data_IF_009589250923
#
_entry.id   IF_009589250923
#
_cell.length_a   1.000
_cell.length_b   1.000
_cell.length_c   1.000
_cell.angle_alpha   90.00
_cell.angle_beta   90.00
_cell.angle_gamma   90.00
#
_symmetry.space_group_name_H-M   'P 1'
#
loop_
_entity.id
_entity.type
_entity.pdbx_description
1 polymer ?
#
# COMPACT_ATOMS: atom_id res chain seq x y z
N UNK A 1 -1.17 -2.37 25.10
CA UNK A 1 -2.01 -2.79 24.38
C UNK A 1 -2.98 -4.04 25.09
N UNK A 2 -2.54 -5.05 26.14
CA UNK A 2 -3.61 -5.95 26.53
C UNK A 2 -4.41 -5.55 28.11
N UNK A 3 -3.56 -4.39 28.57
CA UNK A 3 -3.49 -4.25 29.72
C UNK A 3 -3.08 -5.26 31.06
N UNK A 4 -2.49 -5.24 32.50
CA UNK A 4 -2.16 -6.59 33.26
C UNK A 4 -3.50 -7.51 33.43
N UNK A 5 -3.59 -8.55 32.69
CA UNK A 5 -4.78 -10.02 33.11
C UNK A 5 -6.03 -9.59 32.59
N UNK A 6 -6.19 -8.91 31.13
CA UNK A 6 -7.11 -8.75 30.34
C UNK A 6 -7.66 -9.73 29.53
N UNK A 7 -8.46 -10.81 29.10
CA UNK A 7 -8.41 -12.06 28.44
C UNK A 7 -8.32 -11.49 27.08
N UNK A 8 -8.90 -10.66 26.57
CA UNK A 8 -9.31 -9.83 25.65
C UNK A 8 -8.42 -8.57 25.13
N UNK A 9 -8.16 -8.19 23.52
CA UNK A 9 -7.83 -7.14 23.22
C UNK A 9 -8.41 -5.52 23.94
N UNK A 10 -7.79 -4.63 24.40
CA UNK A 10 -8.64 -3.39 24.48
C UNK A 10 -8.12 -2.78 23.14
N UNK A 11 -8.69 -2.26 22.99
CA UNK A 11 -8.92 -1.56 21.47
C UNK A 11 -8.38 -0.69 21.59
N UNK A 12 -8.43 0.56 22.84
CA UNK A 12 -7.73 1.58 23.16
C UNK A 12 -6.56 1.93 22.82
N UNK A 13 -5.73 1.44 23.11
CA UNK A 13 -4.33 1.50 22.86
C UNK A 13 -4.00 1.55 21.05
N UNK A 14 -4.83 0.59 20.42
CA UNK A 14 -4.46 0.75 18.61
C UNK A 14 -5.05 2.00 18.57
N UNK A 15 -6.54 2.63 18.91
CA UNK A 15 -7.01 3.67 18.64
C UNK A 15 -6.24 5.16 19.08
N UNK A 16 -6.16 4.86 20.24
CA UNK A 16 -4.97 6.75 20.50
C UNK A 16 -3.58 6.04 19.47
N UNK A 17 -3.07 5.17 19.37
CA UNK A 17 -2.23 4.85 18.02
C UNK A 17 -2.12 5.51 16.91
N UNK A 18 -3.79 5.52 16.47
CA UNK A 18 -4.18 5.86 15.13
C UNK A 18 -4.55 7.31 14.92
N UNK A 19 -5.04 7.59 16.04
CA UNK A 19 -5.48 9.34 16.16
C UNK A 19 -3.97 10.14 17.02
N UNK A 20 -2.81 9.49 17.25
CA UNK A 20 -1.42 10.01 17.32
C UNK A 20 -0.76 10.07 16.14
N UNK A 21 -0.93 8.83 15.13
CA UNK A 21 -0.75 9.22 13.76
C UNK A 21 -1.16 10.14 13.04
N UNK A 22 -2.44 10.50 12.75
CA UNK A 22 -2.86 11.34 12.73
C UNK A 22 -3.10 12.75 12.90
N UNK A 23 -2.54 13.04 14.27
CA UNK A 23 -2.00 14.14 14.84
C UNK A 23 -0.70 15.15 14.94
N UNK A 24 0.25 13.29 14.77
CA UNK A 24 1.45 13.52 13.87
C UNK A 24 1.76 14.10 12.62
N UNK A 25 0.86 14.11 11.66
CA UNK A 25 0.99 14.60 10.12
C UNK A 25 1.09 15.99 10.30
N UNK A 26 0.30 16.21 11.38
CA UNK A 26 0.38 18.14 11.31
C UNK A 26 1.21 18.07 12.37
N UNK A 27 1.62 17.62 13.32
CA UNK A 27 3.14 17.80 14.57
C UNK A 27 4.35 17.08 14.22
N UNK A 28 5.85 17.58 13.13
CA UNK A 28 6.61 17.05 13.15
C UNK A 28 7.47 18.03 14.40
N UNK A 29 7.48 17.56 15.47
CA UNK A 29 8.48 17.76 16.30
C UNK A 29 9.45 17.00 16.45
N UNK A 30 10.64 17.60 16.43
CA UNK A 30 12.43 16.71 16.70
C UNK A 30 13.00 15.96 15.54
N UNK A 31 12.65 16.02 13.89
CA UNK A 31 13.02 15.12 13.00
C UNK A 31 12.69 13.65 13.45
N UNK A 32 13.08 13.21 14.06
CA UNK A 32 12.47 11.60 14.39
C UNK A 32 11.21 10.96 14.16
N UNK A 33 11.61 10.30 13.04
CA UNK A 33 9.33 9.73 12.82
C UNK A 33 9.57 8.34 13.63
N UNK A 34 8.28 8.10 14.17
CA UNK A 34 7.85 6.64 14.55
C UNK A 34 7.68 5.85 13.44
N UNK A 35 7.78 6.03 12.56
CA UNK A 35 7.81 4.86 11.52
C UNK A 35 9.42 4.55 10.78
N UNK A 36 10.17 5.27 11.28
CA UNK A 36 11.57 4.36 10.70
C UNK A 36 12.14 3.95 12.07
N UNK A 37 11.56 2.67 11.92
CA UNK A 37 12.31 1.33 12.89
C UNK A 37 13.62 1.29 13.15
N UNK A 38 14.14 1.45 14.54
CA UNK A 38 15.82 1.84 14.56
C UNK A 38 16.53 1.20 14.10
N UNK A 39 16.57 0.34 13.24
CA UNK A 39 17.55 -0.46 12.76
C UNK A 39 17.63 -1.50 11.27
N UNK A 40 16.80 -0.39 10.31
CA UNK A 40 16.46 -0.99 9.11
C UNK A 40 15.26 0.31 8.10
N UNK A 41 16.57 0.40 6.81
CA UNK A 41 16.07 1.44 5.93
C UNK A 41 14.65 1.04 5.11
N UNK A 42 13.73 0.24 5.78
CA UNK A 42 12.14 -0.39 5.35
C UNK A 42 11.53 -0.31 6.13
N UNK A 43 10.81 0.52 5.20
CA UNK A 43 9.38 0.38 6.07
C UNK A 43 8.56 -0.82 5.94
N UNK A 44 7.39 -1.19 6.78
CA UNK A 44 6.91 -2.31 6.35
C UNK A 44 5.11 -2.10 5.54
N UNK A 45 4.78 -2.81 4.84
CA UNK A 45 3.60 -3.10 3.73
C UNK A 45 2.62 -2.04 4.44
N UNK A 46 2.33 -1.95 5.99
CA UNK A 46 1.09 -0.93 6.68
C UNK A 46 1.56 0.39 6.53
N UNK A 47 2.89 0.55 6.95
CA UNK A 47 3.85 2.10 7.04
C UNK A 47 3.55 2.77 5.76
N UNK A 48 3.75 1.72 4.95
CA UNK A 48 4.08 2.61 3.28
C UNK A 48 2.67 2.78 2.60
N UNK A 49 1.51 2.25 2.82
CA UNK A 49 0.33 2.23 2.54
C UNK A 49 -0.33 3.43 3.19
N UNK A 50 0.46 3.89 4.88
CA UNK A 50 0.23 5.25 5.39
C UNK A 50 1.38 6.57 4.64
N UNK A 51 1.45 6.41 3.85
CA UNK A 51 2.60 7.68 4.03
C UNK A 51 1.68 8.79 3.16
N UNK A 52 2.12 9.67 3.18
CA UNK A 52 1.61 11.08 2.59
C UNK A 52 2.01 10.98 0.93
N UNK A 53 0.92 11.57 -0.02
CA UNK A 53 1.48 11.76 -1.28
C UNK A 53 3.07 12.12 -1.65
N UNK A 54 3.28 13.44 -1.01
CA UNK A 54 4.82 13.85 -1.27
C UNK A 54 6.00 12.65 -1.13
N UNK A 55 6.24 11.95 -0.05
CA UNK A 55 6.44 11.08 0.35
C UNK A 55 6.52 9.58 -0.59
N UNK A 56 5.30 9.40 -0.82
CA UNK A 56 5.30 8.13 -1.82
C UNK A 56 6.00 8.58 -3.36
N UNK A 57 5.47 9.96 -3.80
CA UNK A 57 6.59 10.41 -4.73
C UNK A 57 7.54 10.14 -4.52
N UNK A 58 8.90 11.06 -3.47
CA UNK A 58 9.83 10.55 -3.73
C UNK A 58 10.38 8.65 -3.59
N UNK A 59 9.77 8.22 -2.91
CA UNK A 59 9.90 6.52 -2.45
C UNK A 59 10.10 5.99 -3.88
N UNK A 60 8.86 6.25 -4.53
CA UNK A 60 8.35 5.55 -5.81
C UNK A 60 9.63 5.71 -7.00
N UNK A 61 10.28 7.15 -6.87
CA UNK A 61 11.23 7.69 -7.85
C UNK A 61 12.59 7.18 -7.47
N UNK A 62 12.87 6.77 -6.16
CA UNK A 62 14.33 6.57 -5.69
C UNK A 62 14.33 5.23 -5.61
N UNK A 63 12.94 4.21 -5.82
CA UNK A 63 13.20 2.66 -5.62
C UNK A 63 13.70 1.74 -6.75
N UNK A 64 15.08 1.63 -7.15
CA UNK A 64 15.06 1.24 -8.17
C UNK A 64 14.97 -0.78 -8.45
N UNK A 65 13.89 -0.97 -7.39
CA UNK A 65 12.23 -2.04 -7.77
C UNK A 65 11.30 -1.51 -8.83
N UNK A 66 11.33 -0.52 -8.66
CA UNK A 66 10.27 0.52 -9.43
C UNK A 66 10.47 0.75 -10.77
N UNK A 67 10.69 -0.12 -11.76
CA UNK A 67 10.95 0.78 -13.17
C UNK A 67 9.83 1.92 -13.38
N UNK A 68 10.03 3.07 -13.65
CA UNK A 68 8.62 4.07 -14.05
C UNK A 68 10.02 4.90 -15.96
N UNK A 69 9.24 4.77 -16.88
CA UNK A 69 9.65 5.33 -17.67
C UNK A 69 9.73 7.28 -18.00
N UNK A 70 10.24 7.36 -18.67
CA UNK A 70 10.70 8.81 -18.40
C UNK A 70 9.69 10.25 -18.28
N UNK A 71 8.69 9.89 -19.07
CA UNK A 71 7.55 10.59 -18.79
C UNK A 71 6.68 10.46 -17.66
N UNK A 72 6.08 9.68 -17.25
CA UNK A 72 5.75 8.95 -15.62
C UNK A 72 6.39 9.09 -14.60
N UNK A 73 8.00 9.56 -15.12
CA UNK A 73 8.44 9.96 -13.81
C UNK A 73 8.16 11.45 -13.91
N UNK A 74 8.43 11.96 -14.67
CA UNK A 74 7.86 13.68 -15.01
C UNK A 74 6.00 13.67 -14.24
N UNK A 75 5.34 12.85 -14.80
CA UNK A 75 4.28 13.03 -14.03
C UNK A 75 3.88 12.80 -12.55
N UNK A 76 4.85 11.83 -11.83
CA UNK A 76 5.32 11.72 -10.40
C UNK A 76 5.70 12.91 -10.04
N UNK A 77 6.71 13.50 -10.55
CA UNK A 77 7.53 14.40 -10.37
C UNK A 77 6.39 15.94 -9.64
N UNK A 78 5.56 15.92 -10.91
CA UNK A 78 4.60 17.22 -11.05
C UNK A 78 3.35 17.27 -10.00
N UNK A 79 3.38 15.80 -9.32
CA UNK A 79 2.38 15.84 -8.65
C UNK A 79 0.91 15.20 -9.26
N UNK A 80 1.11 14.65 -10.21
CA UNK A 80 -0.16 14.92 -11.17
C UNK A 80 -0.35 13.22 -11.17
N UNK A 81 -0.03 12.58 -10.40
CA UNK A 81 -0.33 11.02 -10.20
C UNK A 81 -0.93 10.78 -9.15
N UNK A 82 -2.38 9.91 -9.10
CA UNK A 82 -2.50 9.95 -7.98
C UNK A 82 -2.39 8.68 -6.50
N UNK A 83 -2.38 9.33 -5.35
CA UNK A 83 -1.38 8.69 -4.08
C UNK A 83 -1.82 7.02 -3.85
N UNK A 84 -2.73 6.84 -3.99
CA UNK A 84 -3.40 5.18 -4.37
C UNK A 84 -2.44 4.72 -5.40
N UNK A 85 -2.26 4.97 -6.62
CA UNK A 85 -0.91 5.08 -7.75
C UNK A 85 0.33 4.26 -7.14
N UNK A 86 0.31 5.64 -6.34
CA UNK A 86 1.46 5.13 -5.96
C UNK A 86 2.16 4.23 -4.87
N UNK A 87 1.09 4.25 -4.04
CA UNK A 87 1.15 3.12 -2.88
C UNK A 87 0.82 1.65 -3.25
N UNK A 88 0.27 2.00 -4.76
CA UNK A 88 0.31 0.51 -4.95
C UNK A 88 1.33 -0.10 -5.59
N UNK A 89 2.29 0.97 -6.50
CA UNK A 89 3.73 0.46 -6.47
C UNK A 89 4.49 0.22 -5.40
N UNK A 90 4.45 1.15 -4.57
CA UNK A 90 5.79 0.54 -3.55
C UNK A 90 5.01 -0.51 -2.92
N UNK A 91 3.82 -0.89 -2.50
CA UNK A 91 2.97 -2.12 -1.86
C UNK A 91 3.78 -3.38 -2.90
N UNK A 92 3.99 -3.20 -4.21
CA UNK A 92 3.79 -4.15 -5.06
C UNK A 92 5.97 -4.54 -5.08
N UNK A 93 6.38 -3.55 -4.61
CA UNK A 93 7.77 -3.33 -4.08
C UNK A 93 7.86 -4.29 -3.08
N UNK A 94 7.21 -3.45 -2.09
CA UNK A 94 7.51 -4.53 -0.54
C UNK A 94 6.97 -5.64 -0.76
N UNK A 95 6.39 -6.15 -1.70
CA UNK A 95 5.69 -7.30 -1.34
C UNK A 95 6.67 -8.23 -2.54
N UNK A 96 7.96 -7.75 -2.33
CA UNK A 96 8.95 -8.71 -3.03
C UNK A 96 8.85 -8.91 -5.19
N UNK A 97 8.10 -7.86 -5.60
CA UNK A 97 7.75 -8.07 -6.81
C UNK A 97 8.50 -5.90 -7.44
N UNK A 98 8.45 -6.67 -8.79
CA UNK A 98 10.20 -5.70 -9.24
C UNK A 98 8.65 -4.88 -10.45
N UNK A 99 7.56 -4.43 -10.49
CA UNK A 99 6.86 -3.63 -11.43
C UNK A 99 7.86 -2.70 -12.84
N UNK A 100 7.90 -3.05 -13.52
CA UNK A 100 8.36 -1.81 -15.25
C UNK A 100 7.20 -1.06 -15.50
N UNK A 101 6.82 0.30 -15.20
CA UNK A 101 5.79 0.62 -15.33
C UNK A 101 5.68 1.51 -16.85
N UNK A 102 4.77 1.64 -17.47
CA UNK A 102 4.83 1.75 -19.17
C UNK A 102 4.04 3.02 -19.24
N UNK A 103 2.86 3.05 -18.43
CA UNK A 103 1.60 4.05 -18.77
C UNK A 103 1.55 4.66 -17.08
N UNK A 104 1.32 5.85 -17.20
CA UNK A 104 0.52 7.03 -16.18
C UNK A 104 -0.38 7.84 -16.56
N UNK A 105 -0.45 9.08 -16.51
CA UNK A 105 -0.67 9.86 -17.02
C UNK A 105 -0.67 10.76 -18.21
N UNK A 106 0.64 10.69 -18.19
CA UNK A 106 1.19 10.41 -19.91
C UNK A 106 1.26 9.57 -20.64
N UNK A 107 1.76 9.28 -21.97
CA UNK A 107 1.62 7.82 -22.19
C UNK A 107 0.43 6.91 -22.85
N UNK A 108 -0.38 7.43 -23.00
CA UNK A 108 -1.67 7.07 -23.17
C UNK A 108 -2.68 8.36 -23.82
N UNK A 109 -3.69 7.60 -24.58
CA UNK A 109 -4.72 8.62 -25.01
C UNK A 109 -5.94 8.98 -24.05
N UNK A 110 -6.40 10.39 -24.35
CA UNK A 110 -7.07 10.17 -23.47
C UNK A 110 -8.80 9.86 -23.72
N UNK A 111 -9.45 8.98 -24.31
CA UNK A 111 -10.51 8.41 -24.43
C UNK A 111 -9.94 6.95 -24.85
N UNK A 112 -10.91 5.75 -23.41
CA UNK A 112 -10.45 4.43 -24.09
C UNK A 112 -11.11 4.06 -25.53
N UNK A 113 -10.28 2.89 -26.07
CA UNK A 113 -11.00 2.28 -27.11
C UNK A 113 -12.23 2.18 -27.44
N UNK A 114 -13.09 1.73 -25.97
CA UNK A 114 -14.74 2.39 -26.22
C UNK A 114 -15.10 3.28 -26.17
N UNK A 115 -14.51 4.54 -25.88
CA UNK A 115 -14.61 5.77 -26.06
C UNK A 115 -15.01 6.34 -24.69
N UNK A 116 -14.28 5.65 -23.90
CA UNK A 116 -14.74 6.51 -22.04
C UNK A 116 -13.29 7.27 -21.78
N UNK A 117 -13.86 8.35 -20.62
CA UNK A 117 -12.44 8.60 -19.83
C UNK A 117 -11.86 7.73 -19.46
N UNK A 118 -10.94 7.71 -19.86
CA UNK A 118 -9.33 6.85 -19.52
C UNK A 118 -8.74 6.89 -17.58
N UNK A 119 -8.84 6.70 -16.80
CA UNK A 119 -8.40 6.72 -15.10
C UNK A 119 -6.93 7.43 -15.77
N UNK A 120 -6.44 7.40 -16.68
CA UNK A 120 -4.56 7.51 -17.02
C UNK A 120 -5.31 9.09 -16.96
N UNK A 121 -6.15 9.61 -17.83
CA UNK A 121 -6.38 11.51 -18.25
C UNK A 121 -6.23 12.09 -17.76
N UNK A 122 -6.75 11.58 -15.81
CA UNK A 122 -6.97 12.18 -14.32
C UNK A 122 -5.74 11.47 -13.36
N UNK A 123 -4.85 11.14 -13.86
CA UNK A 123 -3.38 10.41 -13.45
C UNK A 123 -3.85 9.25 -12.33
N UNK A 124 -5.40 8.74 -12.29
CA UNK A 124 -6.02 7.73 -11.63
C UNK A 124 -5.51 6.40 -11.82
N UNK A 125 -4.42 6.03 -12.93
CA UNK A 125 -4.21 4.64 -13.35
C UNK A 125 -2.56 4.36 -13.78
N UNK A 126 -2.54 3.05 -13.87
CA UNK A 126 -1.06 2.90 -14.10
C UNK A 126 -0.94 1.48 -14.89
N UNK A 127 -0.20 1.33 -15.75
CA UNK A 127 -0.18 0.07 -16.58
C UNK A 127 1.24 -0.75 -16.48
N UNK A 128 1.56 -1.65 -16.07
CA UNK A 128 2.59 -2.31 -15.59
C UNK A 128 2.58 -3.47 -16.99
N UNK A 129 3.73 -3.47 -18.09
CA UNK A 129 3.91 -4.19 -18.89
C UNK A 129 5.11 -5.39 -18.55
N UNK A 130 5.70 -5.18 -17.45
CA UNK A 130 6.72 -6.42 -16.49
C UNK A 130 6.26 -6.38 -15.56
N UNK A 131 7.04 -7.58 -14.72
CA UNK A 131 6.79 -7.65 -13.41
C UNK A 131 8.14 -8.74 -13.08
N UNK A 132 8.82 -8.43 -12.16
CA UNK A 132 10.35 -9.02 -12.20
C UNK A 132 11.20 -9.58 -13.21
N UNK A 133 10.92 -8.65 -14.31
CA UNK A 133 11.67 -8.50 -15.60
C UNK A 133 10.88 -9.69 -16.26
N UNK A 134 9.84 -10.27 -16.36
CA UNK A 134 8.78 -10.86 -17.09
C UNK A 134 8.06 -9.73 -17.49
N UNK A 135 7.57 -10.21 -18.87
CA UNK A 135 6.89 -9.54 -19.84
C UNK A 135 5.40 -10.11 -19.39
N UNK A 136 4.33 -8.99 -19.23
CA UNK A 136 2.79 -9.42 -19.22
C UNK A 136 2.44 -10.42 -20.25
N UNK A 137 2.91 -10.16 -21.53
CA UNK A 137 2.77 -10.65 -22.57
C UNK A 137 3.33 -11.57 -22.61
N UNK A 138 2.11 -12.84 -23.27
CA UNK A 138 2.48 -14.12 -23.24
C UNK A 138 2.66 -15.10 -22.14
N UNK A 139 2.13 -14.10 -20.55
CA UNK A 139 2.64 -14.35 -19.26
C UNK A 139 1.45 -14.36 -18.37
N UNK A 140 0.14 -15.26 -18.77
CA UNK A 140 -1.22 -14.61 -18.03
C UNK A 140 -1.63 -15.81 -17.60
N UNK A 141 -0.85 -17.00 -17.70
CA UNK A 141 -1.47 -17.93 -17.44
C UNK A 141 -1.86 -18.87 -15.81
N UNK A 142 -2.47 -19.75 -15.68
CA UNK A 142 -2.54 -20.31 -14.34
C UNK A 142 -1.24 -20.15 -13.63
N UNK A 143 -1.04 -19.49 -12.43
CA UNK A 143 0.65 -19.68 -11.92
C UNK A 143 1.48 -19.16 -12.02
N UNK A 144 1.33 -18.41 -13.13
CA UNK A 144 2.42 -17.33 -13.88
C UNK A 144 2.45 -15.69 -12.50
N UNK A 145 3.31 -15.37 -13.16
CA UNK A 145 3.42 -13.99 -12.59
C UNK A 145 2.28 -12.73 -12.38
N UNK A 146 1.86 -12.57 -13.55
CA UNK A 146 0.80 -12.20 -13.99
C UNK A 146 -0.57 -12.21 -13.02
N UNK A 147 -0.24 -13.80 -13.05
CA UNK A 147 -1.71 -14.21 -11.83
C UNK A 147 -1.54 -13.61 -10.55
N UNK A 148 -0.38 -14.23 -10.26
CA UNK A 148 0.36 -13.85 -8.81
C UNK A 148 0.18 -12.05 -8.30
N UNK A 149 0.75 -11.51 -9.37
CA UNK A 149 0.76 -9.35 -9.01
C UNK A 149 -0.61 -9.34 -9.51
N UNK A 150 -2.03 -10.01 -10.01
CA UNK A 150 -3.35 -9.71 -9.70
C UNK A 150 -3.57 -10.02 -8.44
N UNK A 151 -3.69 -11.39 -8.20
CA UNK A 151 -4.01 -11.95 -6.61
C UNK A 151 -3.56 -11.16 -5.63
N UNK A 152 -2.14 -10.08 -5.72
CA UNK A 152 -1.32 -9.56 -4.49
C UNK A 152 -2.27 -8.57 -4.41
N UNK A 153 -2.82 -8.06 -5.69
CA UNK A 153 -3.60 -6.12 -6.12
C UNK A 153 -4.91 -6.45 -5.68
N UNK A 154 -5.28 -7.55 -5.28
CA UNK A 154 -6.75 -7.98 -5.14
C UNK A 154 -6.44 -8.05 -3.61
N UNK A 155 -5.26 -8.39 -3.05
CA UNK A 155 -6.03 -8.24 -1.55
C UNK A 155 -5.46 -6.77 -1.03
N UNK A 156 -5.12 -5.51 -1.49
CA UNK A 156 -5.89 -4.54 -1.17
C UNK A 156 -6.71 -3.83 -1.11
N UNK A 157 -7.43 -3.44 0.56
CA UNK A 157 -8.22 -3.10 1.21
C UNK A 157 -9.01 -1.65 1.07
N UNK A 158 -9.78 -1.04 1.72
CA UNK A 158 -10.01 0.40 2.34
C UNK A 158 -9.82 1.17 1.06
N UNK A 159 -9.18 2.01 1.22
CA UNK A 159 -9.15 3.55 0.58
C UNK A 159 -8.11 3.36 -0.49
N UNK A 160 -7.37 1.87 -0.44
CA UNK A 160 -6.48 1.99 -1.67
C UNK A 160 -6.63 0.22 -2.09
N UNK A 161 -8.05 -0.20 -2.25
CA UNK A 161 -8.70 -1.07 -3.35
C UNK A 161 -8.81 -0.84 -4.35
N UNK A 162 -8.37 -1.09 -5.79
CA UNK A 162 -8.57 -0.70 -7.07
C UNK A 162 -10.33 -0.87 -6.90
N UNK A 163 -10.74 -0.03 -8.36
CA UNK A 163 -11.72 -0.33 -9.04
C UNK A 163 -11.76 -0.93 -10.17
N UNK A 164 -10.53 -1.13 -10.55
CA UNK A 164 -10.05 -1.46 -12.35
C UNK A 164 -9.01 -2.88 -11.80
N UNK A 165 -8.85 -3.82 -12.06
CA UNK A 165 -7.54 -4.89 -12.50
C UNK A 165 -7.73 -5.33 -13.81
N UNK A 166 -7.62 -4.66 -14.85
CA UNK A 166 -7.47 -5.14 -16.07
C UNK A 166 -6.33 -6.14 -16.92
N UNK A 167 -6.86 -7.14 -17.17
CA UNK A 167 -5.39 -8.28 -17.75
C UNK A 167 -6.28 -8.99 -19.01
N UNK A 168 -5.51 -10.22 -19.06
CA UNK A 168 -6.59 -11.20 -19.47
C UNK A 168 -7.15 -12.49 -18.89
N UNK A 169 -6.85 -11.75 -17.34
CA UNK A 169 -7.54 -12.83 -16.31
C UNK A 169 -8.61 -11.73 -15.77
N UNK A 170 -9.71 -13.07 -15.52
CA UNK A 170 -11.04 -12.65 -15.12
C UNK A 170 -10.75 -13.84 -14.01
N UNK A 171 -10.68 -13.35 -12.61
CA UNK A 171 -11.04 -14.57 -11.06
C UNK A 171 -11.50 -13.44 -10.01
N UNK A 172 -11.98 -12.72 -10.47
CA UNK A 172 -13.13 -11.78 -9.60
C UNK A 172 -13.06 -10.60 -8.61
N UNK A 173 -13.67 -10.00 -8.34
CA UNK A 173 -13.39 -8.66 -7.63
C UNK A 173 -13.12 -7.46 -8.83
N UNK A 174 -12.66 -7.19 -8.37
CA UNK A 174 -12.11 -5.47 -9.47
C UNK A 174 -11.59 -6.17 -10.69
N UNK A 175 -11.63 -7.63 -10.80
CA UNK A 175 -10.94 -7.83 -12.07
C UNK A 175 -11.56 -8.26 -13.47
N UNK A 176 -11.07 -7.75 -14.94
CA UNK A 176 -11.68 -7.57 -16.03
C UNK A 176 -10.92 -7.93 -16.89
N UNK A 177 -11.35 -9.35 -17.77
CA UNK A 177 -10.76 -9.50 -18.80
C UNK A 177 -10.92 -9.01 -19.89
N UNK A 178 -9.47 -8.53 -20.99
CA UNK A 178 -10.25 -7.87 -21.85
C UNK A 178 -8.63 -7.97 -22.53
N UNK A 179 -8.92 -8.63 -23.85
CA UNK A 179 -8.00 -8.85 -24.91
C UNK A 179 -7.06 -7.76 -25.33
N UNK A 180 -7.13 -6.20 -25.81
CA UNK A 180 -6.54 -5.91 -25.57
C UNK A 180 -6.01 -5.74 -24.30
N UNK A 181 -5.64 -6.05 -23.10
CA UNK A 181 -4.92 -6.09 -22.31
C UNK A 181 -3.67 -7.15 -22.20
N UNK A 182 -3.42 -7.98 -23.44
CA UNK A 182 -2.54 -9.07 -23.36
C UNK A 182 -0.97 -8.84 -22.44
N UNK A 183 -0.66 -7.44 -22.52
CA UNK A 183 0.71 -6.91 -22.40
C UNK A 183 1.11 -6.63 -21.27
N UNK A 184 -0.39 -5.69 -21.03
CA UNK A 184 0.09 -5.60 -19.53
C UNK A 184 -1.16 -5.55 -18.58
N UNK A 185 -0.72 -5.32 -17.32
CA UNK A 185 -1.72 -5.15 -16.32
C UNK A 185 -2.34 -3.58 -15.98
N UNK A 186 -3.11 -3.04 -15.80
CA UNK A 186 -3.65 -2.11 -16.36
C UNK A 186 -4.65 -2.13 -14.47
N UNK A 187 -4.18 -1.13 -13.68
CA UNK A 187 -4.63 -0.81 -12.19
C UNK A 187 -5.11 0.45 -12.07
N UNK A 188 -6.56 0.86 -12.25
CA UNK A 188 -7.44 1.69 -12.47
C UNK A 188 -8.24 2.10 -10.97
N UNK A 189 -8.17 3.72 -10.72
CA UNK A 189 -9.11 4.22 -9.49
C UNK A 189 -9.95 4.86 -10.07
N UNK A 190 -11.41 5.09 -9.46
CA UNK A 190 -12.21 6.00 -9.52
C UNK A 190 -11.65 7.34 -8.88
N UNK A 191 -11.61 8.42 -9.47
CA UNK A 191 -11.55 9.66 -9.15
C UNK A 191 -12.22 10.28 -7.50
N UNK A 192 -11.82 10.57 -6.65
CA UNK A 192 -12.18 10.52 -5.40
C UNK A 192 -12.74 11.66 -5.31
N UNK A 193 -12.70 12.92 -6.41
CA UNK A 193 -12.98 13.97 -6.62
C UNK A 193 -12.93 14.54 -8.03
N UNK A 194 -14.25 14.52 -8.00
CA UNK A 194 -14.63 14.77 -9.35
C UNK A 194 -16.51 15.68 -9.36
N UNK A 195 -16.79 16.10 -10.16
CA UNK A 195 -17.88 16.76 -10.69
C UNK A 195 -19.22 16.40 -9.16
N UNK A 196 -19.17 15.61 -8.57
CA UNK A 196 -20.23 14.77 -7.75
C UNK A 196 -18.96 14.96 -6.29
N UNK A 197 -18.89 15.96 -5.72
CA UNK A 197 -18.41 16.59 -4.33
C UNK A 197 -19.45 15.46 -3.36
N UNK A 198 -20.51 14.59 -3.19
CA UNK A 198 -20.51 13.62 -2.50
C UNK A 198 -19.79 12.31 -2.40
N UNK A 199 -19.03 12.42 -3.67
CA UNK A 199 -18.45 10.44 -3.24
C UNK A 199 -17.03 10.93 -2.91
N UNK A 200 -16.68 11.88 -2.64
CA UNK A 200 -15.10 12.88 -2.09
C UNK A 200 -15.51 12.50 -0.66
N UNK A 201 -16.85 13.04 -0.14
CA UNK A 201 -17.16 12.76 1.42
C UNK A 201 -17.17 11.07 1.86
N UNK A 202 -17.82 10.47 0.82
CA UNK A 202 -17.83 9.15 1.16
C UNK A 202 -16.43 8.11 1.15
N UNK A 203 -15.43 8.70 0.40
CA UNK A 203 -14.12 8.35 0.79
C UNK A 203 -13.41 9.08 1.84
N UNK A 204 -13.98 9.73 2.09
CA UNK A 204 -13.03 10.45 3.37
C UNK A 204 -13.97 9.65 4.71
N UNK A 205 -15.09 9.36 4.54
CA UNK A 205 -15.76 8.30 5.65
C UNK A 205 -15.61 6.78 5.74
N UNK A 206 -14.01 6.59 5.92
CA UNK A 206 -12.84 5.37 6.80
C UNK A 206 -14.11 4.68 6.96
N UNK A 207 -15.59 4.84 7.59
CA UNK A 207 -16.06 3.93 8.25
C UNK A 207 -17.50 4.95 8.18
N UNK A 208 -18.72 4.18 7.57
CA UNK A 208 -19.95 4.54 7.82
C UNK A 208 -20.07 4.59 8.71
N UNK A 209 -21.80 5.15 9.21
CA UNK A 209 -22.17 5.37 11.04
C UNK A 209 -22.53 3.83 11.73
N UNK A 210 -22.04 3.47 12.25
CA UNK A 210 -22.12 2.15 13.11
C UNK A 210 -21.32 0.83 12.63
N UNK A 211 -20.10 0.90 11.69
CA UNK A 211 -19.35 -0.01 11.19
C UNK A 211 -18.14 0.38 12.21
N UNK A 212 -18.42 1.72 12.70
CA UNK A 212 -17.08 1.80 13.90
C UNK A 212 -17.43 0.75 15.07
N UNK A 213 -18.56 0.70 15.83
CA UNK A 213 -19.27 0.31 16.49
C UNK A 213 -18.59 -1.55 16.05
N UNK A 214 -19.01 -1.97 14.83
CA UNK A 214 -18.60 -3.23 14.00
C UNK A 214 -17.10 -3.89 14.24
N UNK A 215 -16.22 -2.66 14.28
CA UNK A 215 -14.76 -2.82 14.12
C UNK A 215 -14.71 -2.49 15.70
N UNK A 216 -15.15 -1.92 16.31
CA UNK A 216 -14.59 -2.02 17.76
C UNK A 216 -14.65 -3.48 18.59
N UNK A 217 -16.36 -3.93 18.10
CA UNK A 217 -16.90 -5.01 18.57
C UNK A 217 -15.85 -6.49 18.22
N UNK A 218 -15.21 -6.28 17.10
CA UNK A 218 -14.64 -6.99 16.47
C UNK A 218 -13.29 -7.54 16.73
N UNK A 219 -12.50 -6.01 17.51
CA UNK A 219 -11.22 -6.13 18.13
C UNK A 219 -11.10 -6.88 19.53
N UNK A 220 -12.88 -6.10 20.19
CA UNK A 220 -12.51 -7.14 21.09
C UNK A 220 -13.06 -8.43 21.86
N UNK A 221 -13.32 -8.50 20.49
CA UNK A 221 -13.33 -10.67 20.15
C UNK A 221 -11.94 -11.02 19.88
N UNK A 222 -10.71 -10.56 20.14
CA UNK A 222 -9.65 -10.72 19.82
C UNK A 222 -9.31 -11.24 20.82
N UNK A 223 -8.35 -12.52 21.27
CA UNK A 223 -7.75 -13.18 22.10
C UNK A 223 -6.78 -12.40 22.70
N UNK A 224 -5.88 -12.59 23.58
CA UNK A 224 -4.71 -11.74 23.36
C UNK A 224 -3.99 -12.64 23.42
N UNK A 225 -2.54 -13.27 22.13
CA UNK A 225 -1.80 -13.83 22.22
C UNK A 225 -0.77 -14.06 23.03
N UNK A 226 -0.78 -15.15 22.98
CA UNK A 226 0.39 -15.95 23.88
C UNK A 226 1.65 -15.93 23.62
N UNK A 227 2.12 -14.69 24.18
CA UNK A 227 3.87 -14.27 24.29
C UNK A 227 4.42 -14.74 25.20
N UNK A 228 5.11 -15.77 24.51
CA UNK A 228 6.00 -16.85 25.68
C UNK A 228 6.65 -15.76 26.42
N UNK A 229 7.17 -15.68 27.72
CA UNK A 229 7.82 -15.00 28.41
C UNK A 229 9.12 -15.53 28.34
N UNK A 230 9.58 -16.85 28.25
CA UNK A 230 11.09 -17.17 27.77
C UNK A 230 11.42 -17.47 26.50
N UNK A 231 12.91 -17.74 26.59
CA UNK A 231 13.56 -17.51 25.33
C UNK A 231 12.69 -19.13 24.62
N UNK A 232 13.10 -19.46 23.38
CA UNK A 232 12.73 -20.23 22.29
C UNK A 232 13.90 -21.70 22.40
N UNK A 233 13.52 -22.75 22.46
CA UNK A 233 14.82 -23.77 22.32
C UNK A 233 15.35 -23.59 20.93
N UNK A 234 15.05 -22.32 19.99
CA UNK A 234 15.70 -21.95 18.91
C UNK A 234 16.42 -20.74 19.13
N UNK A 235 15.91 -20.06 20.41
CA UNK A 235 17.10 -18.68 20.53
C UNK A 235 19.01 -18.78 20.73
N UNK A 236 19.38 -18.02 19.77
CA UNK A 236 20.52 -18.69 20.10
C UNK A 236 21.20 -17.34 21.10
N UNK A 237 22.08 -17.94 21.96
CA UNK A 237 22.84 -16.98 23.07
C UNK A 237 23.24 -15.86 22.64
N UNK A 238 22.73 -14.98 23.10
CA UNK A 238 23.61 -13.65 23.09
C UNK A 238 24.66 -14.03 23.39
N UNK A 239 26.07 -13.48 22.79
CA UNK A 239 27.58 -13.30 23.01
C UNK A 239 27.42 -11.99 24.57
N UNK A 240 27.52 -12.74 25.34
CA UNK A 240 27.74 -11.25 26.14
C UNK A 240 29.12 -10.59 26.55
N UNK A 241 28.73 -9.61 24.62
CA UNK A 241 29.68 -8.44 24.55
C UNK A 241 29.12 -7.27 25.14
N UNK A 242 29.17 -7.13 26.43
CA UNK A 242 28.95 -5.14 26.89
C UNK A 242 29.41 -4.55 25.83
N UNK A 243 28.62 -3.80 24.88
CA UNK A 243 28.45 -2.80 24.25
C UNK A 243 28.51 -1.81 25.39
N UNK A 244 29.24 -1.11 25.75
CA UNK A 244 29.46 -0.10 26.49
C UNK A 244 29.33 -0.02 27.90
N UNK A 245 30.47 0.70 28.33
CA UNK A 245 30.57 0.69 29.86
C UNK A 245 29.84 2.36 30.11
N UNK A 246 28.89 2.93 29.91
CA UNK A 246 28.07 4.04 29.67
C UNK A 246 27.34 4.11 31.20
N UNK A 247 27.07 3.22 31.79
CA UNK A 247 26.18 3.04 33.14
C UNK A 247 26.94 2.63 34.06
N UNK A 248 28.16 2.99 34.85
CA UNK A 248 28.18 3.38 36.40
C UNK A 248 27.65 4.26 36.44
N UNK A 249 26.93 3.69 37.85
CA UNK A 249 25.59 4.89 38.06
C UNK A 249 26.18 6.14 38.77
N UNK A 250 24.76 7.09 39.09
CA UNK A 250 24.23 8.10 40.02
C UNK A 250 22.60 7.39 39.96
#
# INVERSE_FOLDING_TARGET
>A
PAGRGAPRIDPKPILDGWKLLEATAIYRASGRNALYGGDGDSFSIGQVLLLPKPLLERRVLSDERIEVYDCGRRDIRSGQVDRRVLATLAFLAESGLRPSVTSLKCGHGVYTSSGNVSHHSSGNAVDIARVNGVPILGNQDDGSITEQTVKRLMNLQGTVRADQIISLLDIGGPTVAMSDHNDHIHVGFRPLFGENGKQGREAMAVLRPGQWEDLLDRLRRIDNPTVRVGKSKASIPARQRRASGAHRGE
#
